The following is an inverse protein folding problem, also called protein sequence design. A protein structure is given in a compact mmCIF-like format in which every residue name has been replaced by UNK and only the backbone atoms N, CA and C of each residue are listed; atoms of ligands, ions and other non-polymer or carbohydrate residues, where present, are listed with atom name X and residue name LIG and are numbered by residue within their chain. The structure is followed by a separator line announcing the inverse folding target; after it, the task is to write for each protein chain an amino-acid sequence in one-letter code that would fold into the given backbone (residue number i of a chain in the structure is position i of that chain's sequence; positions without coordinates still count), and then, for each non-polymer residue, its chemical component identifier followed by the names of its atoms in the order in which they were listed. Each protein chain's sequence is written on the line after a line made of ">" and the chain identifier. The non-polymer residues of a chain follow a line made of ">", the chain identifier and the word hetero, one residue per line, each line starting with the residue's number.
data_IF_850916491183
#
_entry.id   IF_850916491183
#
_cell.length_a   1.000
_cell.length_b   1.000
_cell.length_c   1.000
_cell.angle_alpha   90.00
_cell.angle_beta   90.00
_cell.angle_gamma   90.00
#
_symmetry.space_group_name_H-M   'P 1'
#
loop_
_entity.id
_entity.type
_entity.pdbx_description
1 polymer ?
#
# COMPACT_ATOMS: atom_id res chain seq x y z
N UNK A 1 5.26 -1.52 -11.05
CA UNK A 1 4.85 -1.42 -9.52
C UNK A 1 3.48 0.05 -8.80
N UNK A 2 3.05 -0.33 -8.14
CA UNK A 2 2.41 0.51 -7.44
C UNK A 2 2.88 0.95 -6.43
N UNK A 3 2.35 2.31 -5.58
CA UNK A 3 2.52 2.58 -3.99
C UNK A 3 1.61 3.44 -3.78
N UNK A 4 1.01 2.97 -2.30
CA UNK A 4 0.33 3.82 -1.45
C UNK A 4 0.80 4.64 -0.74
N UNK A 5 0.75 6.02 -0.29
CA UNK A 5 0.88 6.48 0.31
C UNK A 5 0.02 6.60 1.58
N UNK A 6 0.19 6.76 2.75
CA UNK A 6 -0.61 5.94 4.25
C UNK A 6 -1.05 7.04 4.89
N UNK A 7 -2.04 7.34 5.84
CA UNK A 7 -2.88 8.00 6.47
C UNK A 7 -1.87 7.65 7.59
N UNK A 8 -1.90 8.34 8.91
CA UNK A 8 -1.66 8.30 9.95
C UNK A 8 -1.83 7.04 11.09
N UNK A 9 -1.22 5.73 11.20
CA UNK A 9 -1.78 4.75 11.67
C UNK A 9 -0.63 3.94 12.83
N UNK A 10 -1.75 3.21 13.79
CA UNK A 10 -1.16 3.02 14.74
C UNK A 10 0.42 1.91 14.74
N UNK A 11 0.29 1.55 13.26
CA UNK A 11 2.02 0.61 12.90
C UNK A 11 3.21 1.87 12.47
N UNK A 12 2.68 2.60 12.32
CA UNK A 12 3.66 3.75 11.83
C UNK A 12 4.27 3.44 10.34
N UNK A 13 3.28 2.63 9.31
CA UNK A 13 3.54 2.91 7.91
C UNK A 13 3.25 3.77 7.50
N UNK A 14 3.78 4.23 6.69
CA UNK A 14 3.65 5.49 5.96
C UNK A 14 3.40 5.14 4.50
N UNK A 15 4.35 4.05 4.11
CA UNK A 15 4.46 3.65 2.32
C UNK A 15 3.32 1.72 2.54
N UNK A 16 2.74 1.47 1.37
CA UNK A 16 2.94 0.70 0.50
C UNK A 16 3.49 0.39 -0.58
N UNK A 17 4.33 -0.55 -0.90
CA UNK A 17 5.02 -0.88 -2.80
C UNK A 17 4.21 -1.92 -2.82
N UNK A 18 3.80 -2.27 -3.79
CA UNK A 18 2.98 -3.34 -4.34
C UNK A 18 3.44 -3.90 -6.01
N UNK A 19 3.62 -5.10 -6.10
CA UNK A 19 4.29 -5.91 -7.27
C UNK A 19 2.63 -6.04 -8.05
N UNK A 20 2.71 -6.12 -8.77
CA UNK A 20 1.19 -6.97 -9.47
C UNK A 20 2.14 -8.17 -10.28
N UNK A 21 2.31 -9.22 -9.47
CA UNK A 21 3.57 -10.18 -9.75
C UNK A 21 2.52 -11.30 -10.54
N UNK A 22 1.97 -12.30 -9.31
CA UNK A 22 0.87 -13.15 -9.59
C UNK A 22 -0.27 -13.07 -9.76
N UNK A 23 -1.26 -12.52 -10.64
CA UNK A 23 -2.38 -12.58 -11.33
C UNK A 23 -2.98 -13.58 -12.36
N UNK A 24 -3.80 -14.09 -11.92
CA UNK A 24 -4.72 -15.20 -12.92
C UNK A 24 -5.92 -15.08 -12.74
N UNK A 25 -6.63 -14.43 -13.77
CA UNK A 25 -8.01 -14.38 -14.52
C UNK A 25 -8.89 -15.74 -14.73
N UNK A 26 -8.09 -16.62 -15.35
CA UNK A 26 -8.24 -18.01 -15.37
C UNK A 26 -8.97 -18.53 -14.01
N UNK A 27 -8.02 -18.95 -13.36
CA UNK A 27 -7.97 -19.35 -12.27
C UNK A 27 -8.75 -18.36 -10.83
N UNK A 28 -9.13 -17.44 -11.05
CA UNK A 28 -9.74 -16.15 -10.16
C UNK A 28 -8.78 -16.00 -8.98
N UNK A 29 -7.13 -15.97 -8.79
CA UNK A 29 -6.35 -16.01 -7.78
C UNK A 29 -5.59 -14.54 -7.97
N UNK A 30 -5.35 -14.36 -6.95
CA UNK A 30 -4.67 -12.97 -6.86
C UNK A 30 -3.58 -13.20 -5.71
N UNK A 31 -2.24 -13.52 -5.87
CA UNK A 31 -0.98 -13.47 -4.66
C UNK A 31 -0.19 -12.10 -5.09
N UNK A 32 0.06 -11.60 -4.30
CA UNK A 32 1.22 -10.21 -4.53
C UNK A 32 2.22 -10.33 -3.58
N UNK A 33 3.58 -9.80 -3.58
CA UNK A 33 4.49 -9.31 -3.36
C UNK A 33 4.51 -8.02 -2.56
N UNK A 34 4.75 -7.03 -1.32
CA UNK A 34 4.89 -6.05 -0.94
C UNK A 34 5.48 -5.66 -0.16
N UNK A 35 5.85 -4.41 0.60
CA UNK A 35 6.81 -3.67 1.31
C UNK A 35 5.62 -3.16 2.17
N UNK A 36 5.91 -3.01 3.15
CA UNK A 36 5.48 -2.03 4.15
C UNK A 36 6.64 -1.13 4.46
N UNK A 37 6.40 0.08 4.55
CA UNK A 37 7.62 0.94 5.14
C UNK A 37 6.94 1.89 6.16
N UNK A 38 7.79 1.36 7.29
CA UNK A 38 7.42 1.70 8.57
C UNK A 38 8.35 3.49 8.99
N UNK A 39 8.01 4.68 9.29
CA UNK A 39 8.77 5.51 9.74
C UNK A 39 8.74 5.22 10.84
N UNK A 40 10.23 5.00 11.43
CA UNK A 40 10.71 5.23 13.13
C UNK A 40 10.12 6.09 13.98
N UNK A 41 10.41 7.52 13.15
CA UNK A 41 10.18 8.60 13.98
C UNK A 41 8.34 8.48 14.64
N UNK A 42 7.66 7.65 13.73
CA UNK A 42 5.89 8.03 13.92
C UNK A 42 5.82 7.13 15.36
N UNK A 43 6.85 5.70 15.63
CA UNK A 43 6.27 4.77 16.57
C UNK A 43 7.45 4.57 17.42
N UNK A 44 8.38 5.73 17.70
CA UNK A 44 9.19 5.56 18.86
C UNK A 44 8.98 6.34 20.02
N UNK A 45 9.14 6.16 21.26
CA UNK A 45 8.44 6.77 22.13
C UNK A 45 9.93 8.05 22.06
N UNK A 46 9.69 9.61 21.98
CA UNK A 46 10.31 10.55 21.46
C UNK A 46 11.03 11.12 22.84
N UNK A 47 10.16 10.54 24.37
CA UNK A 47 10.67 11.17 24.79
C UNK A 47 12.16 9.94 25.90
N UNK A 48 12.02 8.75 24.98
CA UNK A 48 13.07 7.78 25.61
C UNK A 48 14.19 7.41 23.99
N UNK A 49 14.00 8.22 23.28
CA UNK A 49 15.01 7.54 22.20
C UNK A 49 14.14 8.73 20.75
N UNK A 50 14.99 10.23 21.54
CA UNK A 50 14.59 11.70 20.46
C UNK A 50 15.14 11.73 19.75
N UNK A 51 16.23 10.96 19.19
CA UNK A 51 16.79 10.56 17.62
C UNK A 51 16.35 9.73 16.66
N UNK A 52 15.12 8.65 17.15
CA UNK A 52 14.98 7.15 16.33
C UNK A 52 13.95 8.08 15.20
N UNK A 53 14.82 8.01 13.86
CA UNK A 53 14.69 8.65 12.42
C UNK A 53 14.80 7.87 11.70
N UNK A 54 14.24 7.28 10.38
CA UNK A 54 14.79 6.43 9.53
C UNK A 54 13.28 5.50 8.88
N UNK A 55 13.44 4.93 8.20
CA UNK A 55 12.64 3.87 7.95
C UNK A 55 12.74 2.61 7.53
N UNK A 56 12.11 1.66 7.91
CA UNK A 56 11.89 0.00 8.09
C UNK A 56 11.51 -0.38 7.33
N UNK A 57 11.63 -1.76 6.60
CA UNK A 57 11.12 -2.24 5.05
C UNK A 57 10.96 -3.46 5.62
N UNK A 58 9.59 -4.16 5.18
CA UNK A 58 8.98 -5.33 5.66
C UNK A 58 8.18 -5.76 4.35
N UNK A 59 9.40 -6.68 3.79
CA UNK A 59 8.38 -7.20 3.06
C UNK A 59 7.98 -8.32 3.43
N UNK A 60 6.38 -8.76 2.84
CA UNK A 60 5.09 -9.28 2.78
C UNK A 60 4.82 -9.53 1.60
N UNK A 61 3.76 -11.10 1.87
CA UNK A 61 2.61 -10.99 0.58
C UNK A 61 1.41 -11.16 1.20
N UNK A 62 0.38 -10.80 0.74
CA UNK A 62 -1.36 -11.07 0.38
C UNK A 62 -1.58 -11.67 -0.74
N UNK A 63 -2.66 -12.65 -0.28
CA UNK A 63 -3.61 -12.79 -1.21
C UNK A 63 -5.20 -12.83 -1.56
N UNK A 64 -5.77 -12.53 -2.36
CA UNK A 64 -7.12 -11.58 -2.46
C UNK A 64 -7.95 -12.67 -1.68
N UNK A 65 -9.07 -12.86 -1.20
CA UNK A 65 -10.07 -13.67 -0.98
C UNK A 65 -10.90 -13.61 -2.17
N UNK A 66 -12.32 -14.55 -2.47
CA UNK A 66 -12.70 -14.08 -3.77
C UNK A 66 -13.56 -13.07 -3.63
N UNK A 67 -13.79 -12.23 -2.50
CA UNK A 67 -14.70 -10.98 -3.50
C UNK A 67 -14.20 -9.79 -3.29
N UNK A 68 -12.54 -9.85 -2.41
CA UNK A 68 -11.34 -9.01 -3.16
C UNK A 68 -11.31 -9.49 -4.62
N UNK A 69 -10.69 -10.67 -5.20
CA UNK A 69 -10.74 -10.76 -6.46
C UNK A 69 -12.09 -10.36 -7.47
N UNK A 70 -13.17 -10.21 -7.16
CA UNK A 70 -14.32 -9.97 -7.84
C UNK A 70 -14.46 -8.52 -7.55
N UNK A 71 -14.13 -7.82 -6.53
CA UNK A 71 -14.29 -6.37 -6.39
C UNK A 71 -13.49 -5.92 -8.09
N UNK A 72 -12.09 -6.20 -7.58
CA UNK A 72 -11.02 -5.45 -8.68
C UNK A 72 -11.69 -6.02 -9.69
N UNK A 73 -11.75 -7.33 -10.41
CA UNK A 73 -11.57 -7.76 -11.75
C UNK A 73 -13.18 -7.13 -12.18
N UNK A 74 -14.35 -6.77 -11.77
CA UNK A 74 -15.97 -5.73 -12.16
C UNK A 74 -15.73 -4.54 -11.77
N UNK A 75 -14.42 -4.02 -11.13
CA UNK A 75 -14.74 -2.77 -11.05
C UNK A 75 -13.30 -1.93 -11.86
N UNK A 76 -12.92 -1.52 -13.22
CA UNK A 76 -11.71 -1.44 -13.53
C UNK A 76 -11.13 0.09 -13.54
N UNK A 77 -11.79 0.89 -12.53
CA UNK A 77 -11.69 2.17 -11.38
C UNK A 77 -10.92 1.92 -10.06
N UNK A 78 -11.53 0.44 -9.66
CA UNK A 78 -10.50 -0.04 -8.49
C UNK A 78 -9.08 -0.59 -8.75
N UNK A 79 -8.18 -0.08 -8.21
CA UNK A 79 -6.77 -0.57 -8.17
C UNK A 79 -6.14 -1.58 -7.20
N UNK A 80 -5.94 -2.69 -7.33
CA UNK A 80 -5.47 -3.84 -6.70
C UNK A 80 -4.62 -3.32 -5.07
N UNK A 81 -4.17 -2.55 -5.36
CA UNK A 81 -3.75 -2.03 -4.07
C UNK A 81 -4.73 -1.64 -3.41
N UNK A 82 -5.40 -0.75 -3.66
CA UNK A 82 -6.56 -0.46 -2.67
C UNK A 82 -7.59 -1.25 -1.85
N UNK A 83 -7.23 -2.33 -2.56
CA UNK A 83 -8.00 -3.03 -1.60
C UNK A 83 -7.39 -4.14 -0.85
N UNK A 84 -5.54 -3.85 -1.21
CA UNK A 84 -4.46 -4.18 -0.48
C UNK A 84 -4.74 -3.15 0.37
N UNK A 85 -4.56 -1.84 0.83
CA UNK A 85 -4.63 -1.46 1.83
C UNK A 85 -5.63 -1.22 2.92
N UNK A 86 -6.90 -1.57 2.25
CA UNK A 86 -8.07 -1.77 2.95
C UNK A 86 -8.54 -3.24 3.65
N UNK A 87 -7.73 -4.03 3.36
CA UNK A 87 -7.84 -5.45 3.74
C UNK A 87 -6.80 -5.53 4.80
N UNK A 88 -5.93 -4.58 4.89
CA UNK A 88 -4.58 -4.74 6.26
C UNK A 88 -5.48 -3.18 6.80
N UNK A 89 -6.11 -2.31 6.91
CA UNK A 89 -7.41 -2.13 7.66
C UNK A 89 -6.44 -0.51 7.54
N UNK A 90 -5.77 -0.38 6.61
CA UNK A 90 -4.89 0.94 6.18
C UNK A 90 -5.67 2.18 5.88
N UNK A 91 -5.50 2.98 5.77
CA UNK A 91 -6.18 4.43 4.74
C UNK A 91 -4.87 5.12 3.48
N UNK A 92 -5.07 4.85 2.72
CA UNK A 92 -4.29 5.46 1.22
C UNK A 92 -4.77 7.00 1.63
N UNK A 93 -3.94 7.74 1.15
CA UNK A 93 -4.22 9.15 1.37
C UNK A 93 -3.69 9.55 -0.31
N UNK A 94 -2.64 8.82 -1.12
CA UNK A 94 -3.03 8.84 -2.60
C UNK A 94 -2.28 7.38 -3.24
N UNK A 95 -1.72 7.42 -4.32
CA UNK A 95 -1.62 6.24 -4.86
C UNK A 95 -0.65 6.61 -6.16
N UNK A 96 0.35 6.44 -6.26
CA UNK A 96 1.52 6.48 -7.14
C UNK A 96 1.80 5.33 -8.18
N UNK A 97 1.99 5.58 -9.54
CA UNK A 97 2.43 4.37 -10.29
C UNK A 97 4.04 4.45 -10.62
N UNK A 98 4.64 3.61 -10.45
CA UNK A 98 6.06 3.98 -10.67
C UNK A 98 6.44 3.77 -12.52
N UNK A 99 6.90 5.10 -13.52
CA UNK A 99 7.20 4.41 -14.74
C UNK A 99 8.58 3.57 -14.54
N UNK A 100 7.90 2.73 -15.99
CA UNK A 100 9.43 1.69 -15.88
C UNK A 100 10.73 2.37 -16.63
N UNK A 101 10.44 3.41 -17.50
CA UNK A 101 11.63 4.23 -18.02
C UNK A 101 12.06 5.06 -17.22
N UNK A 102 11.78 6.10 -16.14
CA UNK A 102 12.48 7.12 -15.94
C UNK A 102 12.74 6.94 -14.42
N UNK A 103 12.12 5.65 -13.76
CA UNK A 103 12.44 4.91 -12.49
C UNK A 103 11.27 5.79 -11.28
N UNK A 104 10.60 6.65 -11.74
CA UNK A 104 10.01 7.86 -10.67
C UNK A 104 8.52 7.54 -10.99
N UNK A 105 8.16 7.60 -9.22
CA UNK A 105 6.94 7.38 -9.10
C UNK A 105 5.74 9.02 -9.41
N UNK A 106 4.92 8.49 -10.24
CA UNK A 106 3.79 9.72 -10.08
C UNK A 106 2.68 9.43 -9.57
N UNK A 107 1.87 10.14 -8.95
CA UNK A 107 0.58 10.56 -8.38
C UNK A 107 -0.70 9.72 -9.36
N UNK A 108 -1.01 8.90 -9.46
CA UNK A 108 -2.27 8.60 -10.43
C UNK A 108 -3.47 8.71 -9.78
N UNK A 109 -3.73 9.01 -8.82
CA UNK A 109 -5.03 9.25 -7.89
C UNK A 109 -4.60 9.58 -6.35
N UNK A 110 -5.70 10.84 -6.19
CA UNK A 110 -5.68 11.40 -4.99
C UNK A 110 -6.82 10.56 -4.30
N UNK A 111 -6.88 10.69 -2.96
CA UNK A 111 -7.66 9.93 -1.85
C UNK A 111 -7.50 10.94 -0.93
N UNK A 112 -8.09 12.41 -1.41
CA UNK A 112 -8.53 12.97 -0.27
C UNK A 112 -8.93 12.75 0.66
N UNK A 113 -8.68 12.41 2.24
CA UNK A 113 -9.50 12.76 3.32
C UNK A 113 -11.13 13.14 3.88
N UNK A 114 -11.38 11.88 4.39
CA UNK A 114 -12.40 12.27 4.69
C UNK A 114 -12.50 13.60 5.98
N UNK A 115 -12.74 14.44 6.26
CA UNK A 115 -13.28 15.05 6.94
C UNK A 115 -12.33 15.16 8.45
N UNK A 116 -12.03 16.16 9.39
CA UNK A 116 -11.99 16.07 10.73
C UNK A 116 -12.92 15.91 11.38
#
# INVERSE_FOLDING_TARGET
>A
MFKAILASNKRGISEIEMNYDNISESRKTINVSYNEKIDISKIADSKKYPDATGFATSPKSWEANQTEFQNWYNQPEILLIEILVTSLGLVATEIQQLDPQTSNYSTIKLLNQVEA
#
